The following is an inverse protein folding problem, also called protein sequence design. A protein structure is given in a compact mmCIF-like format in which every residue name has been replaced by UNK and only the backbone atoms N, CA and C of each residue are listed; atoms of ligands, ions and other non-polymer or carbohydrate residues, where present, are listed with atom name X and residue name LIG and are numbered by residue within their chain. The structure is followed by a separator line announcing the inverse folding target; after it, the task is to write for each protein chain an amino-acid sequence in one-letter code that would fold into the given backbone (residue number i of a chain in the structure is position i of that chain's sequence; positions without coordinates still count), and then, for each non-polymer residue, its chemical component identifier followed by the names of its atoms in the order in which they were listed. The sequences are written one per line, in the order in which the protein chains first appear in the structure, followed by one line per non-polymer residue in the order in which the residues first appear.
data_IF_582600234527
#
_entry.id   IF_582600234527
#
_cell.length_a   1.000
_cell.length_b   1.000
_cell.length_c   1.000
_cell.angle_alpha   90.00
_cell.angle_beta   90.00
_cell.angle_gamma   90.00
#
_symmetry.space_group_name_H-M   'P 1'
#
loop_
_entity.id
_entity.type
_entity.pdbx_description
1 polymer ?
#
# COMPACT_ATOMS: atom_id res chain seq x y z
N UNK A 1 5.42 2.24 7.28
CA UNK A 1 4.59 1.42 7.01
C UNK A 1 4.18 1.51 5.30
N UNK A 2 4.13 2.50 4.81
CA UNK A 2 3.86 2.78 2.80
C UNK A 2 4.45 1.51 2.65
N UNK A 3 5.31 1.21 2.53
CA UNK A 3 5.73 -0.40 1.81
C UNK A 3 4.60 -1.27 2.20
N UNK A 4 4.26 -1.44 3.23
CA UNK A 4 3.15 -2.40 3.36
C UNK A 4 2.45 -2.26 2.86
N UNK A 5 1.61 -1.04 2.79
CA UNK A 5 0.59 -0.31 2.00
C UNK A 5 0.35 -0.35 0.50
N UNK A 6 1.85 -0.20 0.16
CA UNK A 6 1.49 -0.56 -1.22
C UNK A 6 0.89 -2.07 -2.00
N UNK A 7 1.31 -2.85 -0.97
CA UNK A 7 0.95 -4.28 -1.08
C UNK A 7 -0.87 -4.71 -1.40
N UNK A 8 -1.41 -3.79 -0.80
CA UNK A 8 -2.92 -3.51 -1.10
C UNK A 8 -3.31 -4.03 -2.68
N UNK A 9 -4.34 -5.18 -2.51
CA UNK A 9 -4.65 -5.88 -1.59
C UNK A 9 -4.23 -6.36 -0.77
N UNK A 10 -3.02 -7.03 -1.02
CA UNK A 10 -2.41 -8.13 -0.23
C UNK A 10 -1.91 -7.80 1.13
N UNK A 11 -2.09 -8.70 2.34
CA UNK A 11 -1.55 -8.27 3.30
C UNK A 11 -0.03 -8.86 3.93
N UNK A 12 0.88 -7.85 4.43
CA UNK A 12 2.08 -8.73 5.19
C UNK A 12 1.35 -9.23 6.60
N UNK A 13 2.39 -10.60 6.52
CA UNK A 13 1.29 -11.65 8.06
C UNK A 13 2.53 -11.57 9.33
N UNK A 14 3.75 -10.85 8.55
CA UNK A 14 5.36 -11.13 9.46
C UNK A 14 5.43 -10.00 10.20
N UNK A 15 6.43 -9.60 11.96
CA UNK A 15 6.84 -9.14 12.04
C UNK A 15 7.39 -7.61 11.51
N UNK A 16 6.76 -6.56 11.69
CA UNK A 16 6.67 -5.09 11.11
C UNK A 16 7.26 -4.24 12.37
N UNK A 17 8.83 -3.49 12.30
CA UNK A 17 9.42 -2.92 13.36
C UNK A 17 9.57 -1.59 12.38
N UNK A 18 8.99 -0.69 12.64
CA UNK A 18 9.15 0.62 11.90
C UNK A 18 10.48 1.48 12.03
N UNK A 19 10.83 1.39 13.65
CA UNK A 19 12.43 1.50 14.54
C UNK A 19 12.64 0.82 15.02
N UNK A 20 13.84 0.17 14.88
CA UNK A 20 13.77 -0.74 16.07
C UNK A 20 14.76 0.28 17.20
N UNK A 21 14.39 0.00 18.16
CA UNK A 21 15.20 0.88 19.35
C UNK A 21 16.21 0.41 19.75
N UNK A 22 17.70 1.46 19.33
CA UNK A 22 19.12 1.57 19.96
C UNK A 22 19.44 1.01 21.66
N UNK A 23 18.69 1.56 22.34
CA UNK A 23 18.89 1.12 23.90
C UNK A 23 18.75 -0.19 24.19
N UNK A 24 18.17 -1.16 23.24
CA UNK A 24 17.66 -2.58 23.69
C UNK A 24 18.30 -3.04 23.60
N UNK A 25 19.50 -3.85 24.82
CA UNK A 25 20.64 -4.87 24.46
C UNK A 25 20.14 -5.79 24.08
N UNK A 26 20.90 -6.37 22.53
CA UNK A 26 20.70 -7.67 22.19
C UNK A 26 19.07 -7.17 20.85
N UNK A 27 18.97 -6.48 20.81
CA UNK A 27 17.86 -6.11 19.59
C UNK A 27 18.61 -6.55 18.31
N UNK A 28 19.71 -6.69 17.78
CA UNK A 28 20.56 -7.08 16.28
C UNK A 28 19.50 -8.46 16.36
N UNK A 29 19.52 -9.47 17.52
CA UNK A 29 19.26 -10.35 17.59
C UNK A 29 17.90 -10.87 16.56
N UNK A 30 17.13 -9.84 16.99
CA UNK A 30 15.13 -9.35 16.04
C UNK A 30 15.87 -10.03 14.70
N UNK A 31 17.30 -9.44 14.34
CA UNK A 31 17.41 -9.45 12.99
C UNK A 31 17.93 -10.88 12.18
N UNK A 32 18.03 -11.73 13.57
CA UNK A 32 18.00 -13.13 12.95
C UNK A 32 16.94 -14.05 13.14
N UNK A 33 15.51 -13.75 13.08
CA UNK A 33 14.63 -13.87 13.09
C UNK A 33 14.16 -15.04 12.01
N UNK A 34 13.98 -16.16 12.23
CA UNK A 34 14.20 -17.67 10.70
C UNK A 34 12.51 -17.20 10.01
N UNK A 35 11.77 -16.41 10.31
CA UNK A 35 10.84 -15.77 9.56
C UNK A 35 10.65 -14.58 8.81
N UNK A 36 10.49 -14.27 7.57
CA UNK A 36 10.21 -13.25 7.34
C UNK A 36 10.31 -11.97 8.18
N UNK A 37 11.11 -10.45 7.96
CA UNK A 37 10.26 -9.31 8.54
C UNK A 37 10.58 -8.10 8.12
N UNK A 38 9.98 -6.60 8.42
CA UNK A 38 10.32 -5.72 7.85
C UNK A 38 10.91 -4.63 9.06
N UNK A 39 12.08 -4.54 8.99
CA UNK A 39 12.58 -3.90 10.27
C UNK A 39 13.63 -2.66 10.06
N UNK A 40 12.92 -1.17 10.31
CA UNK A 40 13.69 -0.10 10.12
C UNK A 40 15.00 0.30 11.33
N UNK A 41 15.87 0.61 11.04
CA UNK A 41 17.37 0.54 11.46
C UNK A 41 17.26 2.15 11.45
N UNK A 42 17.66 3.24 12.11
CA UNK A 42 18.06 3.97 12.65
C UNK A 42 19.76 4.10 12.06
N UNK A 43 19.84 5.31 11.32
CA UNK A 43 22.26 4.66 11.21
C UNK A 43 22.85 4.93 12.02
N UNK A 44 21.93 5.66 13.30
CA UNK A 44 23.52 5.41 14.17
C UNK A 44 23.40 4.08 15.16
N UNK A 45 22.60 3.33 14.85
CA UNK A 45 22.10 2.02 15.39
C UNK A 45 22.93 0.82 14.91
N UNK A 46 23.69 0.96 13.71
CA UNK A 46 24.95 0.79 12.79
C UNK A 46 25.86 0.72 13.67
N UNK A 47 26.29 2.48 13.57
CA UNK A 47 27.83 3.15 14.55
C UNK A 47 27.70 2.43 15.99
N UNK A 48 26.71 2.56 16.79
CA UNK A 48 26.42 2.03 18.26
C UNK A 48 27.13 0.79 18.59
N UNK A 49 26.80 -0.39 17.28
CA UNK A 49 26.79 -2.02 17.78
C UNK A 49 28.71 -2.63 17.31
N UNK A 50 29.46 -2.72 17.81
CA UNK A 50 31.20 -2.89 17.09
C UNK A 50 30.75 -4.34 16.96
N UNK A 51 31.49 -4.74 15.63
CA UNK A 51 31.26 -6.01 15.15
C UNK A 51 29.87 -6.37 14.35
N UNK A 52 28.84 -5.51 14.59
CA UNK A 52 27.25 -5.53 13.53
C UNK A 52 27.64 -5.88 11.74
N UNK A 53 27.04 -6.93 11.88
CA UNK A 53 27.08 -7.58 10.61
C UNK A 53 25.55 -7.76 10.31
N UNK A 54 25.42 -7.27 8.88
CA UNK A 54 23.63 -7.60 8.53
C UNK A 54 23.82 -9.29 8.50
N UNK A 55 22.67 -10.05 8.49
CA UNK A 55 22.54 -11.37 7.94
C UNK A 55 22.72 -11.51 6.65
N UNK A 56 23.16 -12.92 6.45
CA UNK A 56 23.71 -12.98 4.92
C UNK A 56 22.27 -13.51 3.98
N UNK A 57 20.77 -13.88 4.67
CA UNK A 57 19.98 -13.39 3.74
C UNK A 57 19.11 -12.34 3.90
N UNK A 58 19.35 -11.19 4.30
CA UNK A 58 18.81 -10.37 4.24
C UNK A 58 18.71 -9.14 3.09
N UNK A 59 17.54 -8.68 2.53
CA UNK A 59 18.00 -7.10 1.76
C UNK A 59 18.28 -6.65 2.87
N UNK A 60 18.93 -5.53 2.37
CA UNK A 60 19.35 -4.04 2.96
C UNK A 60 18.97 -3.20 2.08
N UNK A 61 18.19 -1.60 2.29
CA UNK A 61 17.74 -0.47 1.30
C UNK A 61 18.27 -0.04 2.37
N UNK A 62 19.20 1.12 1.94
CA UNK A 62 20.14 2.17 2.38
C UNK A 62 19.04 3.27 0.98
N UNK A 63 18.24 4.06 2.58
CA UNK A 63 17.34 5.33 2.14
C UNK A 63 18.22 6.43 2.00
N UNK A 64 19.40 6.97 2.64
CA UNK A 64 19.88 7.91 2.69
C UNK A 64 20.75 7.93 1.02
N UNK A 65 21.35 6.72 0.81
CA UNK A 65 21.97 6.45 -0.11
C UNK A 65 21.24 6.02 -1.47
N UNK A 66 20.17 5.74 -1.83
CA UNK A 66 19.18 5.12 -2.44
C UNK A 66 19.64 3.70 -2.88
N UNK A 67 20.27 3.02 -2.19
CA UNK A 67 21.14 2.10 -2.45
C UNK A 67 20.22 0.52 -1.77
N UNK A 68 20.07 -0.10 -2.85
CA UNK A 68 19.76 -1.87 -2.64
C UNK A 68 20.72 -2.39 -2.55
N UNK A 69 21.19 -3.24 -1.60
CA UNK A 69 22.18 -4.15 -1.92
C UNK A 69 21.29 -5.99 -1.75
N UNK A 70 21.65 -6.42 -2.08
CA UNK A 70 21.40 -7.61 -2.40
C UNK A 70 21.51 -8.86 -0.81
N UNK A 71 21.26 -10.01 -0.23
CA UNK A 71 21.61 -10.73 0.54
C UNK A 71 22.96 -11.48 -0.34
N UNK A 72 23.99 -11.22 0.91
CA UNK A 72 25.35 -12.35 0.82
C UNK A 72 25.31 -13.45 0.35
N UNK A 73 24.31 -14.84 0.96
CA UNK A 73 24.27 -16.06 0.13
C UNK A 73 23.60 -16.27 -1.40
N UNK A 74 23.88 -15.15 -1.76
CA UNK A 74 23.51 -14.76 -3.24
C UNK A 74 21.61 -15.32 -4.22
N UNK A 75 21.48 -15.13 -2.70
CA UNK A 75 19.48 -15.07 -3.09
C UNK A 75 19.25 -14.01 -4.03
N UNK A 76 18.61 -13.84 -5.41
CA UNK A 76 18.24 -13.33 -6.64
C UNK A 76 16.77 -12.95 -6.42
N UNK A 77 16.25 -11.59 -6.70
CA UNK A 77 14.94 -11.83 -6.73
C UNK A 77 14.50 -11.67 -8.12
N UNK A 78 13.10 -12.38 -8.46
CA UNK A 78 12.65 -13.04 -9.89
C UNK A 78 12.25 -11.57 -10.77
N UNK A 79 12.42 -11.29 -12.08
CA UNK A 79 12.45 -10.25 -12.50
C UNK A 79 10.21 -10.17 -13.07
N UNK A 80 9.92 -9.43 -12.77
CA UNK A 80 8.36 -8.91 -13.16
C UNK A 80 8.30 -9.25 -14.50
N UNK A 81 6.85 -10.04 -14.78
CA UNK A 81 6.41 -10.48 -15.44
C UNK A 81 6.47 -9.58 -16.83
N UNK A 82 6.77 -9.40 -17.86
CA UNK A 82 6.43 -8.42 -18.93
C UNK A 82 5.22 -8.91 -20.26
N UNK A 83 4.05 -7.60 -20.39
CA UNK A 83 4.92 -6.44 -20.20
C UNK A 83 4.61 -5.59 -18.74
N UNK A 84 3.92 -6.41 -18.38
CA UNK A 84 3.19 -6.39 -17.16
C UNK A 84 4.19 -4.99 -16.02
N UNK A 85 5.43 -5.17 -15.67
CA UNK A 85 6.47 -4.96 -14.88
C UNK A 85 6.45 -3.46 -15.41
N UNK A 86 7.14 -3.28 -16.78
CA UNK A 86 7.33 -2.45 -17.71
C UNK A 86 5.84 -1.37 -17.63
N UNK A 87 4.74 -1.63 -17.59
CA UNK A 87 3.48 -1.28 -17.28
C UNK A 87 3.73 -0.10 -15.81
N UNK A 88 4.20 -1.10 -14.84
CA UNK A 88 3.78 -0.71 -13.35
C UNK A 88 5.12 0.33 -13.05
N UNK A 89 6.21 0.08 -13.55
CA UNK A 89 7.26 0.56 -13.69
C UNK A 89 6.59 2.37 -14.16
N UNK A 90 5.91 2.24 -15.43
CA UNK A 90 6.06 3.46 -16.04
C UNK A 90 4.97 4.78 -15.67
N UNK A 91 3.55 3.67 -14.67
CA UNK A 91 2.68 3.69 -13.85
C UNK A 91 3.40 4.63 -12.83
N UNK A 92 4.01 4.12 -12.04
CA UNK A 92 4.97 4.74 -10.57
C UNK A 92 5.75 5.73 -10.88
N UNK A 93 6.52 6.06 -12.06
CA UNK A 93 7.49 6.80 -12.38
C UNK A 93 6.36 7.88 -12.50
N UNK A 94 5.19 7.91 -13.55
CA UNK A 94 4.55 9.33 -13.75
C UNK A 94 3.36 9.75 -11.90
N UNK A 95 3.19 8.76 -11.46
CA UNK A 95 2.89 9.04 -10.62
C UNK A 95 3.85 9.85 -9.43
N UNK A 96 5.11 9.37 -9.30
CA UNK A 96 6.08 10.33 -8.93
C UNK A 96 6.46 11.89 -9.43
N UNK A 97 6.33 11.32 -10.56
CA UNK A 97 6.85 13.12 -11.34
C UNK A 97 5.12 13.86 -11.23
N UNK A 98 3.82 13.21 -10.63
CA UNK A 98 2.85 14.19 -10.34
C UNK A 98 2.88 14.86 -9.36
N UNK A 99 3.82 14.38 -8.28
CA UNK A 99 4.59 14.91 -6.90
C UNK A 99 5.42 16.38 -6.77
N UNK A 100 6.02 16.07 -7.84
CA UNK A 100 7.00 16.77 -8.04
C UNK A 100 7.16 18.36 -8.57
N UNK A 101 6.23 18.15 -9.69
CA UNK A 101 5.17 19.13 -10.32
C UNK A 101 4.63 20.29 -9.25
N UNK A 102 3.52 19.81 -8.69
CA UNK A 102 2.83 20.33 -7.38
C UNK A 102 3.96 21.26 -6.75
N UNK A 103 5.09 20.87 -6.12
CA UNK A 103 6.39 21.70 -5.04
C UNK A 103 6.80 23.30 -5.92
N UNK A 104 6.85 22.96 -7.56
CA UNK A 104 6.93 24.12 -8.19
C UNK A 104 5.52 25.41 -8.50
N UNK A 105 4.50 25.20 -8.64
CA UNK A 105 3.03 25.52 -8.62
C UNK A 105 3.10 26.51 -7.23
N UNK A 106 3.28 25.98 -6.16
CA UNK A 106 3.56 26.94 -4.89
C UNK A 106 4.53 28.02 -4.85
N UNK A 107 4.84 28.45 -5.99
CA UNK A 107 6.06 29.74 -5.77
C UNK A 107 5.55 30.46 -7.01
N UNK A 108 4.88 30.59 -8.03
CA UNK A 108 4.17 31.16 -9.01
C UNK A 108 3.01 32.03 -8.82
N UNK A 109 2.19 33.15 -8.18
CA UNK A 109 1.24 33.38 -8.32
C UNK A 109 1.34 34.24 -9.59
N UNK A 110 1.20 33.75 -10.61
CA UNK A 110 1.31 34.49 -11.64
C UNK A 110 0.71 34.32 -13.04
N UNK A 111 0.11 32.64 -12.96
CA UNK A 111 -0.20 31.83 -14.09
C UNK A 111 -1.61 31.84 -14.31
N UNK A 112 -2.54 32.66 -15.24
CA UNK A 112 -4.11 32.44 -15.40
C UNK A 112 -4.82 30.32 -15.37
N UNK A 113 -5.39 30.59 -14.75
CA UNK A 113 -6.26 29.48 -13.96
C UNK A 113 -6.10 28.56 -15.84
N UNK A 114 -5.98 27.06 -15.66
CA UNK A 114 -6.09 26.23 -17.07
C UNK A 114 -7.61 26.14 -17.37
N UNK A 115 -8.02 26.72 -18.60
CA UNK A 115 -9.20 26.59 -18.89
C UNK A 115 -9.86 25.02 -19.25
N UNK A 116 -11.05 24.70 -18.88
CA UNK A 116 -11.91 23.03 -18.51
C UNK A 116 -11.67 22.48 -19.18
N UNK A 117 -11.68 23.09 -20.87
CA UNK A 117 -12.13 22.24 -22.03
C UNK A 117 -11.56 21.33 -22.70
N UNK A 118 -9.67 21.07 -22.49
CA UNK A 118 -8.77 20.25 -23.14
C UNK A 118 -8.36 18.92 -22.05
N UNK A 119 -9.27 18.70 -20.77
CA UNK A 119 -9.10 17.39 -20.33
C UNK A 119 -9.46 16.37 -20.98
N UNK A 120 -8.69 15.77 -22.14
CA UNK A 120 -9.20 14.59 -22.42
C UNK A 120 -9.25 13.83 -21.65
N UNK A 121 -9.80 12.94 -20.50
CA UNK A 121 -9.55 12.33 -19.34
C UNK A 121 -8.86 10.99 -19.79
N UNK A 122 -7.25 11.25 -19.19
CA UNK A 122 -6.20 10.50 -18.79
C UNK A 122 -6.41 9.93 -17.61
N UNK A 123 -6.96 8.57 -17.46
CA UNK A 123 -7.20 8.04 -16.40
C UNK A 123 -6.01 7.83 -15.37
N UNK A 124 -4.94 8.24 -15.63
CA UNK A 124 -3.76 8.30 -15.26
C UNK A 124 -2.83 10.03 -15.18
N UNK A 125 -3.62 10.74 -15.20
CA UNK A 125 -3.65 12.27 -14.29
C UNK A 125 -3.90 12.19 -13.30
N UNK A 126 -3.96 11.81 -12.40
CA UNK A 126 -4.35 12.17 -10.82
C UNK A 126 -3.84 13.47 -10.36
N UNK A 127 -5.21 14.03 -9.65
CA UNK A 127 -4.66 15.55 -9.21
C UNK A 127 -3.35 15.70 -8.51
N UNK A 128 -3.04 16.69 -8.87
CA UNK A 128 -1.13 17.27 -7.90
C UNK A 128 -1.49 17.29 -6.91
N UNK A 129 -2.41 16.53 -6.04
CA UNK A 129 -1.61 16.26 -5.04
C UNK A 129 -2.06 15.39 -4.08
N UNK A 130 -0.60 15.24 -2.40
CA UNK A 130 -0.63 13.59 -2.20
C UNK A 130 -1.59 12.71 -2.59
N UNK A 131 -2.82 13.17 -1.82
CA UNK A 131 -3.99 11.97 -1.61
C UNK A 131 -3.81 11.33 -2.79
N UNK A 132 -4.16 12.15 -4.13
CA UNK A 132 -4.38 11.46 -5.29
C UNK A 132 -3.49 10.82 -6.13
N UNK A 133 -2.44 11.04 -5.47
CA UNK A 133 -0.89 10.42 -6.18
C UNK A 133 -0.49 8.75 -4.68
N UNK A 134 -1.28 9.04 -3.83
CA UNK A 134 -1.38 7.77 -3.35
C UNK A 134 -3.02 7.54 -3.78
N UNK A 135 -3.78 7.64 -3.98
CA UNK A 135 -4.84 6.51 -5.17
C UNK A 135 -3.68 5.86 -6.38
N UNK A 136 -3.45 7.00 -7.27
CA UNK A 136 -2.56 6.28 -8.39
C UNK A 136 -1.98 5.61 -8.13
N UNK A 137 -0.80 5.19 -7.12
CA UNK A 137 0.21 4.12 -6.72
C UNK A 137 -1.00 3.09 -6.24
N UNK A 138 -1.99 3.32 -5.66
CA UNK A 138 -2.78 1.92 -5.25
C UNK A 138 -3.56 1.53 -6.66
N UNK A 139 -3.98 2.17 -7.78
CA UNK A 139 -4.53 1.58 -8.83
C UNK A 139 -3.44 0.95 -9.72
N UNK A 140 -2.45 1.77 -9.40
CA UNK A 140 -1.27 0.71 -10.40
C UNK A 140 -0.82 -0.54 -9.92
N UNK A 141 -0.69 -0.41 -8.24
CA UNK A 141 -0.38 -2.21 -8.03
C UNK A 141 -1.67 -2.80 -8.15
N UNK A 142 -2.78 -2.76 -8.32
CA UNK A 142 -3.92 -3.46 -8.30
C UNK A 142 -3.99 -4.12 -9.81
N UNK A 143 -3.50 -2.86 -10.53
CA UNK A 143 -3.67 -3.27 -12.19
C UNK A 143 -2.50 -4.36 -12.23
N UNK A 144 -1.75 -3.77 -11.70
CA UNK A 144 -0.42 -4.99 -12.26
C UNK A 144 -0.58 -6.13 -11.20
N UNK A 145 -1.06 -6.68 -10.21
CA UNK A 145 -1.60 -7.63 -9.28
C UNK A 145 -2.56 -8.13 -10.08
N UNK A 146 -3.43 -7.71 -10.63
CA UNK A 146 -4.48 -8.40 -11.02
C UNK A 146 -4.94 -8.35 -12.85
N UNK A 147 -3.81 -8.65 -13.64
CA UNK A 147 -3.48 -8.71 -14.64
C UNK A 147 -2.75 -10.64 -15.05
N UNK A 148 -2.94 -10.63 -16.10
CA UNK A 148 -3.18 -12.28 -16.72
C UNK A 148 -1.71 -12.91 -16.21
N UNK A 149 -0.80 -12.23 -16.32
CA UNK A 149 0.35 -13.53 -15.90
C UNK A 149 0.88 -12.55 -14.44
N UNK A 150 0.45 -12.52 -13.91
CA UNK A 150 0.30 -12.35 -12.41
C UNK A 150 -0.96 -12.81 -11.94
N UNK A 151 -1.75 -12.42 -10.63
CA UNK A 151 -3.07 -12.98 -10.11
C UNK A 151 -4.71 -12.72 -10.72
N UNK A 152 -4.23 -12.27 -11.96
CA UNK A 152 -6.06 -12.83 -12.47
C UNK A 152 -6.25 -13.51 -12.12
N UNK A 153 -7.72 -13.66 -11.77
CA UNK A 153 -8.58 -15.08 -11.55
C UNK A 153 -7.99 -15.82 -10.65
N UNK A 154 -7.77 -15.62 -9.47
CA UNK A 154 -6.93 -16.28 -8.41
C UNK A 154 -7.89 -16.73 -7.22
N UNK A 155 -9.43 -16.42 -7.77
CA UNK A 155 -10.47 -16.69 -7.29
C UNK A 155 -11.07 -18.06 -7.81
N UNK A 156 -10.65 -18.22 -8.67
CA UNK A 156 -11.46 -19.35 -9.74
C UNK A 156 -10.75 -20.61 -9.41
N UNK A 157 -9.00 -20.80 -8.58
CA UNK A 157 -8.32 -21.38 -8.50
C UNK A 157 -7.98 -21.48 -6.59
N UNK A 158 -9.44 -20.89 -6.14
CA UNK A 158 -9.68 -20.67 -4.67
C UNK A 158 -10.89 -21.42 -4.11
N UNK A 159 -10.31 -22.69 -3.47
CA UNK A 159 -11.95 -23.48 -2.32
C UNK A 159 -11.88 -22.73 -1.48
N UNK A 160 -13.02 -22.37 -0.99
CA UNK A 160 -13.50 -22.06 0.46
C UNK A 160 -13.65 -23.56 0.85
N UNK A 161 -13.15 -23.37 2.27
CA UNK A 161 -12.96 -24.34 3.54
C UNK A 161 -14.12 -24.18 4.33
N UNK A 162 -14.42 -22.87 5.20
CA UNK A 162 -15.05 -22.29 5.81
C UNK A 162 -15.60 -21.33 5.40
N UNK A 163 -16.87 -20.01 6.02
CA UNK A 163 -17.09 -18.97 5.67
C UNK A 163 -16.94 -18.41 7.06
N UNK A 164 -17.13 -18.90 8.27
CA UNK A 164 -17.43 -18.23 9.82
C UNK A 164 -17.11 -18.56 10.91
N UNK A 165 -16.31 -18.21 11.42
CA UNK A 165 -16.62 -16.79 11.80
C UNK A 165 -15.45 -16.40 11.44
N UNK A 166 -14.28 -16.33 10.53
CA UNK A 166 -13.25 -16.21 10.03
C UNK A 166 -13.15 -16.83 8.72
N UNK A 167 -13.82 -16.36 7.48
CA UNK A 167 -13.50 -17.11 5.78
C UNK A 167 -11.61 -17.47 6.25
N UNK A 168 -11.93 -19.02 5.81
CA UNK A 168 -10.64 -20.40 5.08
C UNK A 168 -10.96 -20.28 3.87
N UNK A 169 -9.92 -20.56 3.20
CA UNK A 169 -9.43 -20.85 1.55
C UNK A 169 -8.21 -21.70 1.54
N UNK A 170 -8.45 -22.45 0.66
CA UNK A 170 -7.41 -23.02 0.38
C UNK A 170 -7.12 -22.73 -1.22
N UNK A 171 -5.63 -22.13 -1.61
CA UNK A 171 -5.57 -21.77 -2.80
C UNK A 171 -4.84 -22.98 -3.75
N UNK A 172 -5.36 -22.97 -4.84
CA UNK A 172 -4.59 -24.04 -5.28
C UNK A 172 -3.90 -24.02 -6.45
N UNK A 173 -2.67 -23.75 -6.04
CA UNK A 173 -1.57 -22.86 -6.66
C UNK A 173 -1.23 -23.92 -8.40
N UNK A 174 -1.06 -24.93 -8.01
CA UNK A 174 -0.49 -25.75 -9.36
C UNK A 174 -1.89 -25.88 -10.27
N UNK A 175 -3.45 -25.78 -10.26
CA UNK A 175 -4.30 -25.47 -11.21
C UNK A 175 -4.08 -23.77 -11.52
N UNK A 176 -3.55 -23.08 -10.31
CA UNK A 176 -3.72 -21.85 -10.74
C UNK A 176 -2.35 -21.21 -11.82
N UNK A 177 -1.49 -21.96 -11.35
CA UNK A 177 0.07 -22.07 -12.82
C UNK A 177 0.00 -22.37 -14.16
N UNK A 178 -0.89 -23.62 -14.05
CA UNK A 178 -1.53 -24.21 -15.44
C UNK A 178 -2.31 -23.41 -16.21
N UNK A 179 -3.20 -22.16 -15.50
CA UNK A 179 -4.02 -21.40 -16.23
C UNK A 179 -3.09 -20.17 -16.82
N UNK A 180 -1.97 -19.51 -16.40
CA UNK A 180 -1.08 -18.45 -16.88
C UNK A 180 -0.68 -18.90 -18.45
N UNK A 181 -1.01 -17.75 -19.19
CA UNK A 181 -1.00 -17.72 -20.34
C UNK A 181 0.82 -17.84 -20.39
N UNK A 182 1.53 -17.03 -19.35
CA UNK A 182 2.78 -17.15 -19.82
C UNK A 182 3.71 -17.23 -17.99
N UNK A 183 3.59 -18.37 -17.67
CA UNK A 183 4.01 -18.69 -16.51
C UNK A 183 5.44 -17.59 -16.51
N UNK A 184 5.52 -17.30 -15.14
CA UNK A 184 7.10 -16.65 -14.84
C UNK A 184 7.28 -17.10 -13.38
N UNK A 185 9.13 -17.09 -13.26
CA UNK A 185 9.23 -17.46 -11.62
C UNK A 185 8.93 -16.33 -10.56
N UNK A 186 8.73 -15.09 -11.20
CA UNK A 186 7.97 -14.31 -9.97
C UNK A 186 6.41 -14.53 -9.71
N UNK A 187 5.38 -14.94 -10.70
CA UNK A 187 4.62 -15.58 -10.65
C UNK A 187 3.95 -16.67 -9.69
N UNK A 188 5.62 -17.64 -9.89
CA UNK A 188 4.98 -18.97 -8.96
C UNK A 188 5.87 -18.37 -7.84
N UNK A 189 6.61 -17.85 -7.40
CA UNK A 189 7.15 -17.31 -6.11
C UNK A 189 6.22 -16.52 -5.00
N UNK A 190 5.03 -15.69 -5.91
CA UNK A 190 4.53 -15.12 -5.44
C UNK A 190 3.34 -16.02 -5.02
N UNK A 191 2.83 -17.09 -5.85
CA UNK A 191 1.79 -17.79 -5.70
C UNK A 191 1.99 -18.42 -4.26
N UNK A 192 2.84 -18.68 -3.76
CA UNK A 192 3.59 -19.59 -2.84
C UNK A 192 3.34 -18.56 -1.38
N UNK A 193 3.51 -17.76 -1.41
CA UNK A 193 3.28 -17.11 -0.50
C UNK A 193 1.93 -16.87 -0.07
N UNK A 194 1.99 -16.75 1.82
CA UNK A 194 0.62 -16.32 2.68
C UNK A 194 -0.13 -15.56 2.10
N UNK A 195 0.23 -14.43 1.63
CA UNK A 195 0.16 -13.39 1.05
C UNK A 195 -1.17 -13.65 0.14
N UNK A 196 -1.15 -14.36 -1.06
CA UNK A 196 -2.24 -14.43 -1.38
C UNK A 196 -3.45 -15.58 -0.77
N UNK A 197 -3.23 -16.40 -0.07
CA UNK A 197 -4.15 -16.96 0.70
C UNK A 197 -4.93 -16.38 1.14
N UNK A 198 -3.82 -15.06 2.33
CA UNK A 198 -4.99 -14.15 2.23
C UNK A 198 -5.96 -13.17 1.90
N UNK A 199 -5.43 -12.76 0.61
CA UNK A 199 -6.15 -12.02 -0.63
C UNK A 199 -7.46 -12.99 -0.84
N UNK A 200 -6.95 -14.35 -0.95
CA UNK A 200 -8.36 -14.89 -1.45
C UNK A 200 -9.59 -15.10 0.17
N UNK A 201 -9.02 -15.12 1.71
CA UNK A 201 -9.85 -15.13 2.51
C UNK A 201 -10.62 -13.86 2.55
N UNK A 202 -9.59 -12.49 2.15
CA UNK A 202 -10.42 -10.77 2.67
C UNK A 202 -11.04 -10.99 0.67
N UNK A 203 -10.89 -11.49 0.09
CA UNK A 203 -11.85 -11.27 -0.98
C UNK A 203 -13.12 -12.16 -1.00
N UNK A 204 -13.39 -12.66 0.30
CA UNK A 204 -14.67 -13.18 0.52
C UNK A 204 -15.73 -12.45 1.35
N UNK A 205 -14.82 -11.27 1.82
CA UNK A 205 -15.35 -10.35 2.82
C UNK A 205 -14.41 -8.87 2.98
N UNK A 206 -14.73 -8.41 1.73
CA UNK A 206 -13.50 -7.19 1.64
C UNK A 206 -13.79 -6.09 2.98
N UNK A 207 -12.68 -5.33 3.67
CA UNK A 207 -13.21 -4.38 4.34
C UNK A 207 -13.09 -3.34 3.83
N UNK A 208 -13.24 -2.79 2.57
CA UNK A 208 -13.53 -1.60 1.88
C UNK A 208 -14.15 -1.98 0.19
N UNK A 209 -14.43 -1.31 -0.61
CA UNK A 209 -15.01 -1.26 -1.71
C UNK A 209 -14.06 -0.66 -3.03
N UNK A 210 -12.24 -0.21 -2.40
CA UNK A 210 -11.48 0.00 -3.24
C UNK A 210 -11.13 -1.13 -4.35
N UNK A 211 -10.73 -1.72 -4.08
CA UNK A 211 -10.29 -2.95 -4.53
C UNK A 211 -11.51 -3.21 -6.04
N UNK A 212 -12.51 -3.36 -5.38
CA UNK A 212 -13.75 -3.58 -6.51
C UNK A 212 -13.65 -2.80 -7.27
N UNK A 213 -13.85 -1.31 -6.88
CA UNK A 213 -13.74 -0.06 -8.06
C UNK A 213 -13.11 -0.84 -8.84
N UNK A 214 -11.66 -0.37 -8.71
CA UNK A 214 -10.53 -0.69 -9.26
C UNK A 214 -10.67 -1.37 -10.36
N UNK A 215 -11.09 -2.96 -9.86
CA UNK A 215 -10.94 -3.87 -10.88
C UNK A 215 -12.22 -3.58 -11.52
N UNK A 216 -13.45 -3.01 -11.34
CA UNK A 216 -14.27 -2.49 -12.39
C UNK A 216 -13.77 -1.05 -13.27
N UNK A 217 -12.46 -1.07 -13.49
CA UNK A 217 -12.15 -0.09 -14.34
C UNK A 217 -12.29 1.62 -13.81
N UNK A 218 -12.65 1.43 -12.51
CA UNK A 218 -12.91 2.84 -11.73
C UNK A 218 -11.31 2.99 -10.91
N UNK A 219 -11.19 4.94 -11.66
CA UNK A 219 -9.74 5.34 -11.52
C UNK A 219 -9.48 6.60 -10.88
N UNK A 220 -11.00 7.21 -10.85
CA UNK A 220 -10.80 8.81 -10.18
C UNK A 220 -10.77 8.29 -8.19
N UNK A 221 -9.86 9.48 -8.25
CA UNK A 221 -9.63 9.82 -6.38
C UNK A 221 -10.93 10.21 -5.88
N UNK A 222 -11.87 10.86 -6.30
CA UNK A 222 -12.74 10.82 -5.60
C UNK A 222 -13.87 9.67 -5.00
N UNK A 223 -13.69 8.47 -6.59
CA UNK A 223 -14.69 7.49 -6.15
C UNK A 223 -13.99 6.71 -5.21
N UNK A 224 -12.38 6.49 -5.30
CA UNK A 224 -11.89 5.58 -5.08
C UNK A 224 -10.71 5.92 -4.01
N UNK A 225 -11.10 6.79 -3.57
CA UNK A 225 -10.42 7.66 -2.44
C UNK A 225 -10.86 7.54 -0.81
N UNK A 226 -10.58 7.79 0.29
CA UNK A 226 -10.91 7.77 1.67
C UNK A 226 -11.00 8.67 2.42
N UNK A 227 -10.33 9.97 1.86
CA UNK A 227 -9.64 11.06 2.45
C UNK A 227 -11.12 11.91 2.68
N UNK A 228 -11.86 12.81 3.44
CA UNK A 228 -12.98 13.25 4.01
C UNK A 228 -12.88 14.25 2.59
N UNK A 229 -11.92 15.04 2.30
CA UNK A 229 -12.10 16.23 0.87
C UNK A 229 -12.53 15.45 -0.17
N UNK A 230 -12.83 14.14 -0.10
CA UNK A 230 -13.59 13.99 -1.43
C UNK A 230 -14.73 13.39 -0.92
N UNK A 231 -15.91 13.25 -0.14
CA UNK A 231 -16.65 13.09 0.03
C UNK A 231 -18.03 14.04 1.35
N UNK A 232 -16.46 14.96 2.09
CA UNK A 232 -17.34 15.36 3.03
C UNK A 232 -18.29 16.49 2.20
N UNK A 233 -18.67 17.08 1.18
CA UNK A 233 -19.75 17.63 0.48
C UNK A 233 -20.87 16.86 0.18
N UNK A 234 -20.89 15.55 -0.31
CA UNK A 234 -21.69 14.57 -0.07
C UNK A 234 -22.76 14.09 1.30
N UNK A 235 -21.96 14.58 2.57
CA UNK A 235 -22.28 14.05 3.35
C UNK A 235 -23.39 15.47 4.33
N UNK A 236 -24.45 14.48 5.18
CA UNK A 236 -25.09 15.28 5.61
C UNK A 236 -24.60 15.66 6.97
N UNK A 237 -24.55 17.24 7.13
CA UNK A 237 -23.81 17.60 8.57
C UNK A 237 -25.10 16.66 9.73
N UNK A 238 -24.19 16.22 10.42
CA UNK A 238 -25.19 16.26 12.13
C UNK A 238 -25.03 16.79 12.82
N UNK A 239 -25.73 17.64 13.40
CA UNK A 239 -24.99 18.80 14.62
C UNK A 239 -25.93 17.76 15.63
N UNK A 240 -24.36 17.48 16.50
CA UNK A 240 -25.04 16.67 17.62
C UNK A 240 -24.84 17.97 19.22
N UNK A 241 -26.45 18.05 19.44
CA UNK A 241 -26.06 19.14 20.42
C UNK A 241 -25.19 18.53 21.65
N UNK A 242 -24.06 18.95 22.23
CA UNK A 242 -23.75 18.78 23.02
C UNK A 242 -24.31 19.04 24.52
N UNK A 243 -24.90 19.81 23.98
CA UNK A 243 -26.17 20.61 25.32
C UNK A 243 -27.27 20.15 25.24
N UNK A 244 -27.79 19.24 26.12
CA UNK A 244 -28.86 19.27 26.69
C UNK A 244 -28.94 20.72 27.79
N UNK A 245 -30.09 21.41 27.61
CA UNK A 245 -29.96 22.30 28.68
C UNK A 245 -30.38 22.15 30.05
N UNK A 246 -30.77 20.83 30.47
CA UNK A 246 -30.45 20.44 31.67
C UNK A 246 -28.84 20.08 32.34
N UNK A 247 -27.87 19.96 31.77
CA UNK A 247 -26.67 19.72 32.58
C UNK A 247 -26.16 20.48 33.03
N UNK A 248 -25.72 20.67 34.06
CA UNK A 248 -24.61 21.48 34.85
C UNK A 248 -23.31 22.09 33.86
N UNK A 249 -22.80 21.16 33.20
CA UNK A 249 -21.94 21.68 32.26
C UNK A 249 -22.02 22.98 31.50
N UNK A 250 -23.73 23.33 31.29
CA UNK A 250 -23.35 24.19 30.14
C UNK A 250 -23.80 25.79 31.24
N UNK A 251 -24.26 25.66 32.39
CA UNK A 251 -24.48 26.96 33.74
C UNK A 251 -22.67 26.84 33.70
N UNK A 252 -21.76 26.38 33.61
CA UNK A 252 -20.27 26.07 34.14
C UNK A 252 -19.51 26.79 32.97
N UNK A 253 -19.93 26.78 31.65
CA UNK A 253 -19.56 27.45 30.50
C UNK A 253 -19.95 28.79 30.39
N UNK A 254 -21.49 29.19 30.39
CA UNK A 254 -22.14 30.38 30.13
C UNK A 254 -21.41 31.27 31.30
N UNK A 255 -21.28 30.53 32.60
CA UNK A 255 -19.88 31.60 33.65
C UNK A 255 -18.79 32.16 33.85
N UNK A 256 -18.26 31.51 32.90
CA UNK A 256 -17.44 32.19 32.32
C UNK A 256 -16.68 32.48 31.57
N UNK A 257 -18.15 33.52 30.66
CA UNK A 257 -17.98 34.41 29.65
C UNK A 257 -18.39 35.64 30.54
N UNK A 258 -18.75 36.16 31.46
CA UNK A 258 -18.74 37.16 32.32
C UNK A 258 -17.32 37.60 33.39
#
# INVERSE_FOLDING_TARGET
MALISMLYPLQYMFPVIPLLPQCMPGSEQLLLAPTPYVIGLPSSFIESKKHFNFPNDVWTVDLDANKLTPPANGMSLPSLPEPQGGLLKNQLKQALQSMSLHNSDVRDEGKPPRTPDEETFNPTIYGGDVDSVDVATRVAMIRFLCSSNTLQYYTDHTRTLRLYPRPVVAFQQHSFMQSRAKPSEFTLQLSQTQAVEYLGEWSLSPDNVAFLRINNNIFDPQLIGDKPKWFAHSLFNVDHSTHDGSKTLVVAVTMADE
#
